data_IF_860532780659
#
_entry.id   IF_860532780659
#
_cell.length_a   1.000
_cell.length_b   1.000
_cell.length_c   1.000
_cell.angle_alpha   90.00
_cell.angle_beta   90.00
_cell.angle_gamma   90.00
#
_symmetry.space_group_name_H-M   'P 1'
#
loop_
_entity.id
_entity.type
_entity.pdbx_description
1 polymer ?
#
# COMPACT_ATOMS: atom_id res chain seq x y z
N UNK A 1 -41.42 18.42 30.60
CA UNK A 1 -41.63 19.50 30.27
C UNK A 1 -41.37 19.58 28.73
N UNK A 2 -42.37 20.52 28.16
CA UNK A 2 -42.35 20.53 26.47
C UNK A 2 -40.49 21.00 26.36
N UNK A 3 -39.70 20.05 25.71
CA UNK A 3 -38.78 20.90 24.98
C UNK A 3 -39.47 22.38 24.00
N UNK A 4 -38.58 23.60 24.24
CA UNK A 4 -39.44 24.47 23.47
C UNK A 4 -38.79 24.21 22.03
N UNK A 5 -39.33 24.27 21.07
CA UNK A 5 -38.42 23.91 19.56
C UNK A 5 -38.12 25.05 19.37
N UNK A 6 -36.42 25.05 19.38
CA UNK A 6 -35.66 25.74 18.44
C UNK A 6 -35.53 26.27 17.37
N UNK A 7 -35.24 27.58 16.91
CA UNK A 7 -34.70 28.17 15.57
C UNK A 7 -33.68 28.27 15.91
N UNK A 8 -33.15 27.82 14.47
CA UNK A 8 -31.09 27.50 14.28
C UNK A 8 -31.06 27.73 12.93
N UNK A 9 -30.67 28.87 12.57
CA UNK A 9 -30.28 29.61 11.56
C UNK A 9 -28.99 29.36 10.62
N UNK A 10 -28.72 29.26 9.49
CA UNK A 10 -27.69 29.25 9.08
C UNK A 10 -27.81 30.08 7.43
N UNK A 11 -26.62 30.57 7.24
CA UNK A 11 -25.69 32.06 6.51
C UNK A 11 -24.22 31.31 5.82
N UNK A 12 -24.83 31.99 4.03
CA UNK A 12 -23.28 31.43 3.15
C UNK A 12 -23.31 32.59 2.54
N UNK A 13 -22.58 33.37 2.60
CA UNK A 13 -21.59 34.34 1.38
C UNK A 13 -20.57 33.24 0.58
N UNK A 14 -20.19 33.86 -1.30
CA UNK A 14 -18.89 33.64 -1.46
C UNK A 14 -18.23 34.40 -1.05
N UNK A 15 -18.12 35.89 -1.27
CA UNK A 15 -17.60 36.87 -0.73
C UNK A 15 -17.64 38.25 -0.15
N UNK A 16 -18.89 38.49 -0.55
CA UNK A 16 -19.38 39.81 -0.32
C UNK A 16 -19.81 39.99 1.63
N UNK A 17 -19.69 40.98 2.23
CA UNK A 17 -19.61 41.03 3.47
C UNK A 17 -21.25 41.65 3.42
N UNK A 18 -22.18 42.44 2.95
CA UNK A 18 -23.01 42.88 2.35
C UNK A 18 -24.36 41.97 2.45
N UNK A 19 -24.14 40.93 1.59
CA UNK A 19 -24.85 39.69 1.52
C UNK A 19 -25.15 39.35 2.59
N UNK A 20 -24.13 38.57 3.24
CA UNK A 20 -24.40 38.02 4.91
C UNK A 20 -25.14 38.91 5.87
N UNK A 21 -24.56 39.80 5.56
CA UNK A 21 -25.61 40.83 6.81
C UNK A 21 -27.24 41.08 6.76
N UNK A 22 -27.60 40.78 5.72
CA UNK A 22 -28.88 40.64 5.11
C UNK A 22 -29.20 39.25 5.29
N UNK A 23 -28.47 38.36 5.40
CA UNK A 23 -29.35 37.08 5.98
C UNK A 23 -29.53 36.90 7.24
N UNK A 24 -27.92 37.38 8.36
CA UNK A 24 -28.09 37.69 9.42
C UNK A 24 -29.59 38.37 9.61
N UNK A 25 -29.93 39.51 9.24
CA UNK A 25 -30.87 40.39 9.50
C UNK A 25 -32.46 39.50 9.52
N UNK A 26 -32.47 39.30 8.14
CA UNK A 26 -33.60 38.01 7.99
C UNK A 26 -33.97 36.82 9.28
N UNK A 27 -32.56 35.90 9.30
CA UNK A 27 -32.84 35.40 10.43
C UNK A 27 -33.00 35.72 11.72
N UNK A 28 -32.64 36.95 12.23
CA UNK A 28 -32.90 37.05 13.55
C UNK A 28 -34.68 37.94 13.82
N UNK A 29 -35.07 38.31 12.54
CA UNK A 29 -36.40 38.64 12.63
C UNK A 29 -37.17 37.93 12.35
N UNK A 30 -36.79 36.75 12.01
CA UNK A 30 -37.68 35.47 12.42
C UNK A 30 -37.67 34.60 13.68
N UNK A 31 -36.91 35.23 14.36
CA UNK A 31 -36.47 34.94 15.34
C UNK A 31 -35.42 33.27 15.76
N UNK A 32 -34.77 33.89 15.13
CA UNK A 32 -33.76 32.90 15.48
C UNK A 32 -32.30 33.57 16.16
N UNK A 33 -31.83 32.88 17.18
CA UNK A 33 -30.76 33.79 18.48
C UNK A 33 -29.26 33.70 18.00
N UNK A 34 -29.08 34.57 17.56
CA UNK A 34 -27.61 35.15 17.56
C UNK A 34 -26.65 33.87 17.85
N UNK A 35 -26.72 33.28 18.96
CA UNK A 35 -25.74 31.98 19.34
C UNK A 35 -26.01 30.78 18.52
N UNK A 36 -27.75 30.75 17.76
CA UNK A 36 -27.52 29.49 17.29
C UNK A 36 -28.50 29.88 15.61
N UNK A 37 -27.32 31.27 14.99
CA UNK A 37 -27.13 31.41 13.53
C UNK A 37 -25.73 30.88 13.29
N UNK A 38 -25.46 29.83 12.21
CA UNK A 38 -24.17 29.43 11.85
C UNK A 38 -23.60 30.17 10.71
N UNK A 39 -22.69 30.01 10.09
CA UNK A 39 -21.80 31.10 8.81
C UNK A 39 -21.04 30.22 8.12
N UNK A 40 -21.03 30.16 7.11
CA UNK A 40 -19.56 30.05 6.09
C UNK A 40 -19.73 31.23 5.02
N UNK A 41 -18.13 31.86 5.22
CA UNK A 41 -17.20 32.59 4.25
C UNK A 41 -16.76 31.69 3.49
N UNK A 42 -17.13 30.98 2.07
CA UNK A 42 -16.43 30.19 1.37
C UNK A 42 -16.40 30.36 -0.18
N UNK A 43 -15.70 30.89 -1.03
CA UNK A 43 -15.80 31.00 -2.17
C UNK A 43 -15.56 29.54 -3.00
N UNK A 44 -16.50 29.33 -4.10
CA UNK A 44 -16.41 28.11 -4.82
C UNK A 44 -15.38 27.37 -4.94
N UNK A 45 -15.47 25.77 -4.89
CA UNK A 45 -14.32 24.99 -5.47
C UNK A 45 -14.12 24.13 -4.00
N UNK A 46 -14.22 24.78 -2.61
CA UNK A 46 -13.94 23.66 -1.30
C UNK A 46 -15.08 22.91 -0.80
N UNK A 47 -15.17 21.99 -0.13
CA UNK A 47 -15.96 21.26 -0.23
C UNK A 47 -16.34 21.45 1.70
N UNK A 48 -15.13 21.61 2.13
CA UNK A 48 -15.52 21.51 3.41
C UNK A 48 -16.37 23.37 4.03
N UNK A 49 -17.53 22.50 4.69
CA UNK A 49 -18.47 23.82 5.46
C UNK A 49 -18.50 23.48 7.00
N UNK A 50 -17.78 23.92 7.75
CA UNK A 50 -17.66 23.60 8.58
C UNK A 50 -18.61 24.40 9.50
N UNK A 51 -19.51 26.03 9.09
CA UNK A 51 -20.37 26.11 9.72
C UNK A 51 -21.89 25.19 9.69
N UNK A 52 -22.10 24.49 8.50
CA UNK A 52 -23.05 24.04 8.35
C UNK A 52 -23.23 22.85 9.07
N UNK A 53 -22.06 22.15 8.80
CA UNK A 53 -21.51 20.83 9.87
C UNK A 53 -22.01 20.81 11.70
N UNK A 54 -21.41 22.28 12.17
CA UNK A 54 -21.60 22.88 13.21
C UNK A 54 -23.59 22.78 13.88
N UNK A 55 -23.88 23.56 12.46
CA UNK A 55 -25.75 23.65 12.55
C UNK A 55 -26.02 22.69 12.58
N UNK A 56 -25.68 21.56 12.02
CA UNK A 56 -26.35 20.38 11.72
C UNK A 56 -26.25 19.00 13.16
N UNK A 57 -25.06 19.28 13.81
CA UNK A 57 -24.37 18.75 14.75
C UNK A 57 -25.48 19.28 15.88
N UNK A 58 -26.02 20.32 16.10
CA UNK A 58 -26.94 21.00 16.79
C UNK A 58 -27.88 21.35 17.24
N UNK A 59 -28.42 20.51 16.11
CA UNK A 59 -29.63 20.13 15.46
C UNK A 59 -30.86 19.61 16.55
N UNK A 60 -31.72 19.08 17.23
CA UNK A 60 -32.69 18.31 17.58
C UNK A 60 -33.48 18.10 17.47
N UNK A 61 -34.22 16.98 17.76
CA UNK A 61 -35.91 16.59 17.40
C UNK A 61 -36.36 17.59 17.54
N UNK A 62 -37.67 17.67 16.71
CA UNK A 62 -38.19 19.31 16.91
C UNK A 62 -37.83 20.80 16.45
N UNK A 63 -36.27 20.80 16.24
CA UNK A 63 -35.91 21.59 16.16
C UNK A 63 -36.48 22.32 14.66
N UNK A 64 -36.03 23.93 14.67
CA UNK A 64 -36.45 24.06 12.69
C UNK A 64 -35.37 24.97 12.08
N UNK A 65 -35.03 24.44 11.36
CA UNK A 65 -33.67 25.21 10.22
C UNK A 65 -34.40 25.87 9.55
N UNK A 66 -33.99 27.22 9.62
CA UNK A 66 -34.38 28.06 9.12
C UNK A 66 -32.73 28.40 7.99
N UNK A 67 -32.91 29.05 6.58
CA UNK A 67 -31.66 29.35 5.59
C UNK A 67 -32.63 30.87 5.15
N UNK A 68 -31.99 31.48 4.66
CA UNK A 68 -32.41 32.92 3.49
C UNK A 68 -32.85 32.27 2.08
N UNK A 69 -32.43 31.52 1.93
CA UNK A 69 -32.73 30.63 0.25
C UNK A 69 -31.99 29.26 0.17
N UNK A 70 -32.54 28.49 -0.26
CA UNK A 70 -32.07 27.71 -0.73
C UNK A 70 -30.54 27.02 -1.56
N UNK A 71 -30.49 28.25 -2.38
CA UNK A 71 -29.35 28.06 -3.04
C UNK A 71 -28.34 28.31 -2.35
N UNK A 72 -28.35 28.90 -0.91
CA UNK A 72 -26.99 28.82 1.00
C UNK A 72 -27.24 27.31 1.03
N UNK A 73 -28.29 26.60 1.14
CA UNK A 73 -27.55 25.16 1.59
C UNK A 73 -27.28 23.90 0.83
N UNK A 74 -27.70 23.53 -0.60
CA UNK A 74 -27.33 22.95 -1.26
C UNK A 74 -26.79 23.43 -2.32
N UNK A 75 -25.44 22.46 -3.04
CA UNK A 75 -25.00 23.12 -4.63
C UNK A 75 -25.46 22.52 -5.54
N UNK A 76 -26.54 21.99 -5.14
CA UNK A 76 -27.09 20.96 -6.51
C UNK A 76 -28.66 20.49 -5.86
N UNK A 77 -29.64 20.41 -6.78
CA UNK A 77 -30.95 20.06 -5.86
C UNK A 77 -30.91 18.76 -5.63
N UNK A 78 -30.68 17.57 -6.16
CA UNK A 78 -30.53 16.37 -5.48
C UNK A 78 -29.81 16.22 -4.12
N UNK A 79 -28.95 17.47 -3.90
CA UNK A 79 -27.85 17.38 -2.28
C UNK A 79 -28.85 18.11 -1.30
N UNK A 80 -29.79 19.07 -1.52
CA UNK A 80 -30.67 19.57 -1.39
C UNK A 80 -32.39 18.52 -0.52
N UNK A 81 -32.52 17.77 -1.79
CA UNK A 81 -33.63 16.97 -1.31
C UNK A 81 -32.86 16.15 -0.15
N UNK A 82 -31.41 15.45 -0.31
CA UNK A 82 -30.93 14.65 0.44
C UNK A 82 -31.06 14.76 1.98
N UNK A 83 -30.48 16.49 2.05
CA UNK A 83 -30.26 16.90 3.80
C UNK A 83 -31.65 16.89 4.10
N UNK A 84 -32.72 17.78 3.04
CA UNK A 84 -34.08 17.79 3.86
C UNK A 84 -34.46 16.50 4.17
N UNK A 85 -34.44 15.80 3.69
CA UNK A 85 -34.77 14.01 4.01
C UNK A 85 -33.93 13.60 5.41
N UNK A 86 -32.97 13.98 5.53
CA UNK A 86 -32.04 13.30 6.57
C UNK A 86 -32.58 14.38 8.11
N UNK A 87 -32.84 15.79 7.94
CA UNK A 87 -33.42 16.62 8.57
C UNK A 87 -34.51 15.93 9.13
N UNK A 88 -35.70 15.66 7.94
CA UNK A 88 -37.27 15.11 8.36
C UNK A 88 -36.85 13.56 8.89
N UNK A 89 -36.25 13.11 8.85
CA UNK A 89 -36.45 12.04 9.70
C UNK A 89 -35.64 11.53 11.09
N UNK A 90 -34.96 12.61 11.40
CA UNK A 90 -34.42 13.14 12.73
C UNK A 90 -35.66 13.95 13.36
N UNK A 91 -36.61 14.29 12.60
CA UNK A 91 -38.13 15.15 13.51
C UNK A 91 -37.76 16.51 13.42
N UNK A 92 -36.20 17.00 12.68
CA UNK A 92 -36.16 18.69 12.30
C UNK A 92 -37.12 19.10 11.01
N UNK A 93 -37.80 20.27 11.19
CA UNK A 93 -38.45 20.94 10.39
C UNK A 93 -37.58 21.44 9.83
N UNK A 94 -37.52 22.43 8.28
CA UNK A 94 -36.82 23.06 7.52
C UNK A 94 -38.02 24.07 6.79
N UNK A 95 -37.05 25.45 6.55
CA UNK A 95 -37.96 26.55 5.94
C UNK A 95 -37.05 27.43 5.49
N UNK A 96 -37.28 27.90 4.37
CA UNK A 96 -36.55 28.81 3.55
C UNK A 96 -37.11 30.28 3.72
N UNK A 97 -36.68 31.79 3.51
CA UNK A 97 -37.04 32.63 4.13
C UNK A 97 -37.91 33.16 2.60
N UNK A 98 -36.78 33.34 1.90
CA UNK A 98 -37.22 33.83 0.35
C UNK A 98 -37.99 33.24 -0.35
N UNK A 99 -38.00 31.51 -0.13
CA UNK A 99 -38.33 30.96 -1.29
C UNK A 99 -39.76 30.38 -1.45
N UNK A 100 -40.25 31.07 -0.51
CA UNK A 100 -41.69 31.43 -0.06
C UNK A 100 -42.52 30.24 -0.25
N UNK A 101 -42.23 28.47 -0.72
CA UNK A 101 -43.27 27.65 -1.06
C UNK A 101 -42.78 26.35 -0.09
N UNK A 102 -41.66 26.63 0.45
CA UNK A 102 -40.69 25.31 1.29
C UNK A 102 -40.39 25.81 2.31
N UNK A 103 -42.04 25.31 2.97
CA UNK A 103 -42.16 25.01 4.53
C UNK A 103 -42.61 24.27 5.00
N UNK A 104 -41.55 23.19 5.42
CA UNK A 104 -42.15 21.21 5.68
C UNK A 104 -42.64 21.67 6.91
N UNK A 105 -43.17 22.50 7.40
CA UNK A 105 -44.46 23.00 8.54
C UNK A 105 -45.43 22.67 8.07
N UNK A 106 -45.87 22.79 6.68
CA UNK A 106 -47.10 23.08 6.74
C UNK A 106 -47.68 22.09 5.55
N UNK A 107 -48.97 21.68 5.23
CA UNK A 107 -48.87 20.44 4.17
C UNK A 107 -48.91 20.78 3.03
N UNK A 108 -48.96 22.32 2.47
CA UNK A 108 -49.03 22.85 0.91
C UNK A 108 -47.13 22.70 0.87
N UNK A 109 -46.55 23.40 1.99
CA UNK A 109 -45.14 23.36 1.67
C UNK A 109 -44.48 21.33 1.46
N UNK A 110 -45.20 20.76 2.44
CA UNK A 110 -44.93 19.50 2.22
C UNK A 110 -45.16 18.86 0.98
N UNK A 111 -46.50 19.31 0.44
CA UNK A 111 -46.05 18.69 -0.92
C UNK A 111 -45.40 18.89 -2.14
N UNK A 112 -45.47 20.60 -2.08
CA UNK A 112 -44.16 20.93 -2.81
C UNK A 112 -42.98 20.82 -2.65
N UNK A 113 -42.88 20.42 -1.33
CA UNK A 113 -40.97 19.79 -1.60
C UNK A 113 -41.01 18.11 -2.19
N UNK A 114 -42.46 17.65 -1.88
CA UNK A 114 -42.15 16.25 -2.36
C UNK A 114 -42.62 16.33 -4.03
N UNK A 115 -43.01 16.91 -4.39
CA UNK A 115 -42.88 17.29 -6.05
C UNK A 115 -41.35 17.29 -6.46
N UNK A 116 -41.01 18.82 -5.77
CA UNK A 116 -39.56 19.15 -6.37
C UNK A 116 -38.40 17.80 -6.29
N UNK A 117 -38.74 16.96 -4.91
CA UNK A 117 -37.80 15.97 -4.36
C UNK A 117 -37.68 14.54 -5.53
N UNK A 118 -39.45 14.99 -6.00
CA UNK A 118 -39.34 13.59 -7.57
C UNK A 118 -38.94 14.00 -8.53
N UNK A 119 -39.13 15.63 -8.79
CA UNK A 119 -38.36 16.50 -9.65
C UNK A 119 -37.06 16.02 -10.09
N UNK A 120 -36.42 16.18 -8.72
CA UNK A 120 -34.49 16.32 -8.88
C UNK A 120 -34.64 14.71 -9.46
N UNK A 121 -35.13 13.76 -8.52
CA UNK A 121 -35.10 11.90 -8.77
C UNK A 121 -34.89 12.08 -10.25
N UNK A 122 -36.02 12.32 -11.14
CA UNK A 122 -36.40 12.22 -12.43
C UNK A 122 -35.21 12.90 -13.32
N UNK A 123 -34.94 14.50 -12.88
CA UNK A 123 -33.29 14.55 -13.64
C UNK A 123 -32.37 13.83 -13.46
N UNK A 124 -31.90 13.30 -12.23
CA UNK A 124 -30.83 12.82 -12.00
C UNK A 124 -30.84 11.28 -13.11
N UNK A 125 -32.34 10.53 -13.29
CA UNK A 125 -32.22 9.22 -13.99
C UNK A 125 -31.91 9.68 -15.31
N UNK A 126 -32.42 10.81 -15.98
CA UNK A 126 -32.51 11.14 -17.33
C UNK A 126 -31.05 11.40 -17.93
N UNK A 127 -30.57 12.01 -17.05
CA UNK A 127 -28.61 12.49 -17.10
C UNK A 127 -28.05 11.23 -17.18
N UNK A 128 -28.28 9.99 -16.01
CA UNK A 128 -28.04 8.94 -16.20
C UNK A 128 -28.02 8.12 -17.62
N UNK A 129 -29.91 8.52 -17.96
CA UNK A 129 -29.64 7.47 -19.37
C UNK A 129 -29.37 8.13 -20.51
N UNK A 130 -28.93 9.74 -20.55
CA UNK A 130 -28.48 10.75 -21.68
C UNK A 130 -26.82 9.98 -21.37
N UNK A 131 -26.34 9.65 -20.37
CA UNK A 131 -24.79 9.43 -20.64
C UNK A 131 -24.64 8.13 -20.69
N UNK A 132 -25.33 7.17 -20.50
CA UNK A 132 -25.25 5.69 -20.73
C UNK A 132 -25.81 5.54 -22.49
N UNK A 133 -26.62 6.32 -22.89
CA UNK A 133 -27.29 6.13 -24.44
C UNK A 133 -26.13 7.13 -25.34
N UNK A 134 -25.52 7.80 -24.49
CA UNK A 134 -24.14 8.67 -25.42
C UNK A 134 -22.56 7.73 -25.52
N UNK A 135 -22.90 6.73 -24.24
CA UNK A 135 -21.15 6.16 -24.30
C UNK A 135 -21.59 4.78 -25.00
N UNK A 136 -23.11 4.31 -24.95
CA UNK A 136 -23.17 3.30 -25.83
C UNK A 136 -23.42 3.82 -27.23
N UNK A 137 -23.61 4.76 -27.32
CA UNK A 137 -23.60 5.12 -29.04
C UNK A 137 -21.89 5.79 -29.26
N UNK A 138 -20.91 5.99 -28.57
CA UNK A 138 -19.95 6.35 -28.72
C UNK A 138 -19.15 4.78 -28.61
N UNK A 139 -19.39 4.01 -27.94
CA UNK A 139 -18.89 2.42 -28.26
C UNK A 139 -18.96 1.65 -29.54
N UNK A 140 -20.44 1.88 -30.08
CA UNK A 140 -20.80 1.68 -31.62
C UNK A 140 -20.11 2.23 -32.42
N UNK A 141 -19.71 3.25 -31.95
CA UNK A 141 -18.37 4.11 -33.26
C UNK A 141 -17.01 3.43 -32.90
N UNK A 142 -16.85 2.47 -32.27
CA UNK A 142 -15.60 2.63 -32.11
C UNK A 142 -14.93 3.40 -30.59
N UNK A 143 -15.83 4.44 -30.55
CA UNK A 143 -14.59 5.13 -29.11
C UNK A 143 -14.89 4.74 -27.97
N UNK A 144 -13.88 3.59 -27.72
CA UNK A 144 -13.93 2.42 -25.92
C UNK A 144 -13.37 4.14 -24.67
N UNK A 145 -14.22 5.02 -24.43
CA UNK A 145 -13.58 5.60 -23.32
C UNK A 145 -13.04 5.32 -22.24
N UNK A 146 -12.44 6.09 -21.22
CA UNK A 146 -11.20 5.55 -20.18
C UNK A 146 -9.55 6.15 -20.71
N UNK A 147 -8.73 6.31 -19.72
CA UNK A 147 -7.31 6.88 -20.23
C UNK A 147 -6.80 5.16 -20.82
N UNK A 148 -6.63 5.84 -22.53
CA UNK A 148 -5.78 5.33 -23.11
C UNK A 148 -4.91 4.04 -22.63
N UNK A 149 -4.94 2.91 -23.30
CA UNK A 149 -3.70 2.20 -22.24
C UNK A 149 -2.40 2.48 -22.97
N UNK A 150 -1.73 2.82 -22.26
CA UNK A 150 0.28 2.80 -22.68
C UNK A 150 0.41 1.51 -23.34
N UNK A 151 1.12 1.15 -24.09
CA UNK A 151 1.99 -0.35 -24.36
C UNK A 151 3.41 -0.32 -24.52
N UNK A 152 3.72 -1.34 -23.73
CA UNK A 152 5.02 -1.60 -23.55
C UNK A 152 5.91 -0.76 -24.31
N UNK A 153 5.62 -0.90 -26.16
CA UNK A 153 6.48 -0.36 -27.44
C UNK A 153 5.97 1.34 -27.33
N UNK A 154 5.29 1.68 -26.69
CA UNK A 154 5.72 3.29 -26.00
C UNK A 154 6.46 3.85 -26.06
N UNK A 155 7.24 5.10 -27.13
CA UNK A 155 8.12 5.52 -26.71
C UNK A 155 8.86 6.02 -25.29
N UNK A 156 7.74 6.94 -24.67
CA UNK A 156 7.76 6.86 -23.38
C UNK A 156 8.16 5.78 -22.21
N UNK A 157 7.62 4.32 -22.65
CA UNK A 157 7.96 3.58 -21.92
C UNK A 157 9.41 2.63 -22.08
N UNK A 158 9.50 2.73 -23.53
CA UNK A 158 11.17 2.17 -23.52
C UNK A 158 12.17 2.61 -23.28
N UNK A 159 11.93 4.54 -23.21
CA UNK A 159 12.71 5.41 -22.65
C UNK A 159 13.00 5.32 -21.45
N UNK A 160 11.56 5.45 -20.30
CA UNK A 160 11.65 4.86 -19.11
C UNK A 160 12.69 4.03 -18.68
N UNK A 161 12.53 2.66 -19.30
CA UNK A 161 12.99 1.67 -19.57
C UNK A 161 14.61 2.07 -19.46
N UNK A 162 15.08 2.46 -20.57
CA UNK A 162 16.25 2.75 -20.73
C UNK A 162 17.12 3.78 -19.68
N UNK A 163 16.23 4.94 -19.42
CA UNK A 163 16.51 5.93 -18.04
C UNK A 163 16.61 5.33 -16.78
N UNK A 164 15.44 4.68 -16.32
CA UNK A 164 15.86 3.50 -15.61
C UNK A 164 17.15 2.61 -15.16
N UNK A 165 17.91 1.58 -16.70
CA UNK A 165 18.30 1.21 -16.38
C UNK A 165 19.75 1.51 -16.72
N UNK A 166 20.10 3.09 -16.82
CA UNK A 166 21.24 3.82 -16.89
C UNK A 166 21.45 4.25 -15.55
N UNK A 167 20.79 4.09 -14.31
CA UNK A 167 20.53 4.77 -12.73
C UNK A 167 20.92 6.31 -12.45
N UNK A 168 21.07 7.33 -13.67
CA UNK A 168 21.31 8.45 -13.40
C UNK A 168 19.96 9.52 -12.93
N UNK A 169 18.94 8.75 -12.85
CA UNK A 169 17.73 9.59 -12.59
C UNK A 169 16.91 8.27 -12.00
N UNK A 170 16.24 8.96 -10.74
CA UNK A 170 15.14 8.60 -9.59
C UNK A 170 14.08 8.25 -10.55
N UNK A 171 13.52 6.75 -10.35
CA UNK A 171 12.25 6.86 -11.02
C UNK A 171 11.02 7.93 -10.90
N UNK A 172 10.77 8.73 -9.69
CA UNK A 172 10.33 10.13 -9.23
C UNK A 172 10.63 10.94 -10.88
N UNK A 173 11.40 11.57 -11.01
CA UNK A 173 12.35 12.18 -11.87
C UNK A 173 12.36 11.72 -13.15
N UNK A 174 12.28 10.44 -13.61
CA UNK A 174 11.46 9.72 -14.67
C UNK A 174 10.35 10.15 -15.25
N UNK A 175 9.58 9.52 -14.02
CA UNK A 175 7.87 10.00 -13.60
C UNK A 175 7.47 11.23 -14.63
N UNK A 176 8.44 12.15 -13.69
CA UNK A 176 7.80 13.88 -14.09
C UNK A 176 8.43 13.98 -15.31
N UNK A 177 9.71 13.24 -16.28
CA UNK A 177 10.20 14.10 -17.32
C UNK A 177 9.72 13.39 -18.09
N UNK A 178 8.86 12.22 -18.16
CA UNK A 178 8.25 11.86 -18.94
C UNK A 178 6.62 11.97 -19.42
N UNK A 179 6.58 12.11 -18.17
CA UNK A 179 5.16 12.78 -18.03
C UNK A 179 4.10 11.43 -17.41
N UNK A 180 4.90 10.28 -17.40
CA UNK A 180 3.97 9.29 -17.11
C UNK A 180 3.83 8.59 -15.55
N UNK A 181 2.71 8.10 -15.12
CA UNK A 181 2.40 8.18 -13.68
C UNK A 181 3.17 6.94 -13.13
N UNK A 182 3.51 6.96 -11.60
CA UNK A 182 3.96 5.40 -10.94
C UNK A 182 3.39 4.16 -11.07
N UNK A 183 1.79 4.91 -10.85
CA UNK A 183 0.84 3.99 -11.47
C UNK A 183 1.39 2.83 -12.92
N UNK A 184 1.43 3.57 -13.83
CA UNK A 184 2.11 3.01 -15.42
C UNK A 184 3.50 2.38 -15.05
N UNK A 185 4.38 2.96 -14.30
CA UNK A 185 5.43 2.65 -14.10
C UNK A 185 5.85 1.00 -13.73
N UNK A 186 5.07 0.95 -12.53
CA UNK A 186 4.83 -0.57 -12.23
C UNK A 186 4.04 -1.88 -12.71
N UNK A 187 2.61 -0.93 -13.87
CA UNK A 187 2.22 -2.05 -14.80
C UNK A 187 3.32 -2.18 -15.78
N UNK A 188 4.19 -1.51 -16.57
CA UNK A 188 5.52 -2.26 -17.50
C UNK A 188 6.37 -2.68 -16.86
N UNK A 189 6.08 -3.09 -15.52
CA UNK A 189 8.11 -3.79 -14.93
C UNK A 189 9.23 -3.08 -15.03
N UNK A 190 8.96 -1.54 -15.19
CA UNK A 190 9.96 -0.36 -15.29
C UNK A 190 10.99 -0.54 -14.16
N UNK A 191 10.53 -0.98 -12.85
CA UNK A 191 11.51 -1.96 -11.41
C UNK A 191 11.13 -2.91 -11.45
N UNK A 192 12.63 -3.39 -10.68
CA UNK A 192 12.76 -4.65 -10.34
C UNK A 192 11.82 -4.99 -8.97
N UNK A 193 11.69 -6.30 -9.30
CA UNK A 193 10.70 -7.03 -8.68
C UNK A 193 11.73 -8.03 -7.93
N UNK A 194 11.53 -7.99 -6.21
CA UNK A 194 12.46 -8.86 -5.07
C UNK A 194 11.51 -9.29 -4.92
N UNK A 195 11.83 -10.81 -4.68
CA UNK A 195 11.08 -11.58 -3.60
C UNK A 195 12.40 -11.44 -2.00
N UNK A 196 11.60 -11.36 -1.08
CA UNK A 196 12.58 -12.00 0.27
C UNK A 196 11.78 -12.91 1.16
N UNK A 197 12.33 -13.70 0.94
CA UNK A 197 12.21 -15.16 2.21
C UNK A 197 12.76 -15.54 3.27
N UNK A 198 12.05 -15.09 4.24
CA UNK A 198 12.48 -14.68 5.75
C UNK A 198 11.65 -15.88 6.72
N UNK A 199 12.55 -16.47 7.52
CA UNK A 199 11.80 -17.93 8.60
C UNK A 199 11.75 -17.56 10.05
N UNK A 200 11.33 -16.29 10.09
CA UNK A 200 10.61 -16.16 11.64
C UNK A 200 10.87 -14.66 11.77
N UNK A 201 11.09 -14.34 13.21
CA UNK A 201 12.09 -13.14 13.28
C UNK A 201 12.52 -13.09 14.63
N UNK A 202 13.60 -13.28 14.99
CA UNK A 202 14.51 -13.66 15.67
C UNK A 202 16.06 -14.24 15.32
N UNK A 203 17.12 -14.39 15.55
CA UNK A 203 18.13 -15.37 14.74
C UNK A 203 18.55 -16.08 15.62
N UNK A 204 18.06 -16.66 16.76
CA UNK A 204 18.21 -18.43 17.33
C UNK A 204 17.36 -19.17 16.66
N UNK A 205 15.88 -18.26 16.27
CA UNK A 205 14.81 -19.43 16.29
C UNK A 205 14.17 -18.87 14.75
N UNK A 206 14.63 -17.86 13.81
CA UNK A 206 13.88 -17.51 12.92
C UNK A 206 14.74 -16.53 11.88
N UNK A 207 14.13 -15.27 11.29
CA UNK A 207 15.28 -14.61 10.81
C UNK A 207 15.82 -13.85 11.43
N UNK A 208 17.37 -13.66 11.06
CA UNK A 208 18.18 -12.45 11.63
C UNK A 208 17.75 -10.90 10.75
N UNK A 209 17.13 -10.32 12.51
CA UNK A 209 16.72 -8.88 12.26
C UNK A 209 17.20 -7.71 11.47
N UNK A 210 18.76 -7.68 12.15
CA UNK A 210 19.55 -6.33 11.25
C UNK A 210 20.04 -6.89 9.40
N UNK A 211 19.99 -7.92 9.14
CA UNK A 211 19.98 -8.51 8.43
C UNK A 211 18.71 -8.38 7.04
N UNK A 212 17.72 -8.81 7.92
CA UNK A 212 16.72 -8.66 7.29
C UNK A 212 16.30 -7.14 6.87
N UNK A 213 16.41 -6.07 7.76
CA UNK A 213 15.57 -5.02 8.15
C UNK A 213 16.80 -4.04 7.15
N UNK A 214 18.46 -4.46 6.63
CA UNK A 214 19.17 -4.02 5.80
C UNK A 214 18.96 -3.97 4.59
N UNK A 215 18.26 -6.10 4.73
CA UNK A 215 17.90 -6.26 2.90
C UNK A 215 16.84 -5.48 3.00
N UNK A 216 15.54 -5.24 3.21
CA UNK A 216 15.03 -4.45 2.97
C UNK A 216 15.38 -2.76 2.76
N UNK A 217 16.12 -2.00 3.97
CA UNK A 217 16.50 -0.96 3.48
C UNK A 217 17.08 -0.60 2.01
N UNK A 218 17.74 -1.29 1.76
CA UNK A 218 18.78 -1.19 0.90
C UNK A 218 18.09 -1.29 -0.29
N UNK A 219 16.79 -2.60 -0.88
CA UNK A 219 16.42 -2.40 -1.56
C UNK A 219 15.17 -1.55 -1.77
N UNK A 220 14.72 -0.81 -0.74
CA UNK A 220 14.10 0.71 -0.68
C UNK A 220 14.86 1.79 -1.56
N UNK A 221 15.90 2.10 -0.80
CA UNK A 221 17.17 3.18 -1.43
C UNK A 221 17.23 2.89 -2.95
N UNK A 222 17.05 1.25 -3.51
CA UNK A 222 17.11 1.33 -5.04
C UNK A 222 15.82 0.93 -5.79
N UNK A 223 14.49 1.54 -4.75
CA UNK A 223 13.33 2.11 -5.67
C UNK A 223 12.71 0.64 -6.53
N UNK A 224 12.85 -0.64 -5.48
CA UNK A 224 12.67 -1.94 -6.08
C UNK A 224 11.47 -2.26 -5.48
N UNK A 225 10.27 -3.35 -6.12
CA UNK A 225 9.25 -3.60 -5.80
C UNK A 225 9.12 -4.97 -4.66
N UNK A 226 8.95 -4.93 -3.42
CA UNK A 226 9.68 -6.15 -2.59
C UNK A 226 8.05 -6.46 -2.33
N UNK A 227 8.42 -8.00 -2.13
CA UNK A 227 7.37 -8.73 -1.43
C UNK A 227 8.48 -10.01 -0.47
N UNK A 228 7.57 -9.67 0.46
CA UNK A 228 8.23 -10.42 1.81
C UNK A 228 7.34 -12.26 1.80
N UNK A 229 8.10 -13.20 1.96
CA UNK A 229 7.30 -14.28 2.20
C UNK A 229 7.98 -15.15 3.12
N UNK A 230 7.12 -15.80 4.10
CA UNK A 230 7.52 -16.87 4.67
C UNK A 230 6.46 -18.13 4.53
N UNK A 231 7.40 -19.53 5.70
CA UNK A 231 6.07 -20.38 5.08
C UNK A 231 5.35 -20.83 6.25
N UNK A 232 4.17 -20.78 5.98
CA UNK A 232 3.07 -21.46 6.91
C UNK A 232 3.12 -22.72 7.68
N UNK A 233 4.21 -22.57 8.48
CA UNK A 233 5.02 -23.69 9.53
C UNK A 233 5.51 -23.04 11.00
N UNK A 234 5.24 -24.13 12.34
CA UNK A 234 5.42 -24.11 13.01
C UNK A 234 7.20 -24.10 12.97
N UNK A 235 7.47 -22.71 14.02
CA UNK A 235 8.98 -22.66 14.22
C UNK A 235 9.70 -24.36 15.02
N UNK A 236 10.86 -24.78 14.59
CA UNK A 236 11.13 -26.03 15.22
C UNK A 236 11.47 -26.03 16.50
N UNK A 237 11.72 -24.47 17.25
CA UNK A 237 12.15 -24.23 18.73
C UNK A 237 11.71 -22.46 18.40
N UNK A 238 11.56 -22.20 19.78
CA UNK A 238 11.32 -21.21 20.42
C UNK A 238 12.64 -20.58 21.65
N UNK A 239 13.29 -19.53 21.26
CA UNK A 239 14.24 -19.35 21.96
C UNK A 239 13.90 -17.75 22.81
N UNK A 240 14.47 -18.05 24.36
CA UNK A 240 14.56 -16.98 24.96
C UNK A 240 16.16 -16.25 24.46
N UNK A 241 16.03 -15.33 23.61
CA UNK A 241 16.96 -14.39 23.08
C UNK A 241 17.99 -13.58 24.39
N UNK A 242 17.42 -13.72 25.71
CA UNK A 242 18.27 -13.02 26.97
C UNK A 242 19.09 -14.08 27.46
N UNK A 243 18.29 -15.64 27.44
CA UNK A 243 18.82 -16.62 28.24
C UNK A 243 19.45 -17.73 27.19
N UNK A 244 19.31 -17.37 26.27
CA UNK A 244 19.53 -18.20 25.21
C UNK A 244 18.98 -19.71 25.36
N UNK A 245 18.00 -19.50 26.20
CA UNK A 245 17.12 -21.31 26.20
C UNK A 245 15.50 -21.57 25.19
N UNK A 246 15.59 -22.92 25.39
CA UNK A 246 14.64 -23.03 24.57
C UNK A 246 13.30 -22.71 25.53
N UNK A 247 12.39 -21.78 24.82
CA UNK A 247 11.13 -22.07 25.63
C UNK A 247 10.01 -23.03 25.25
N UNK A 248 8.95 -23.55 25.92
CA UNK A 248 8.48 -24.27 26.12
C UNK A 248 6.98 -23.45 25.93
N UNK A 249 7.05 -23.07 24.15
CA UNK A 249 6.02 -22.22 23.43
C UNK A 249 5.72 -23.31 21.87
N UNK A 250 5.02 -22.25 21.58
CA UNK A 250 5.18 -22.86 19.50
C UNK A 250 4.77 -21.26 19.38
N UNK A 251 5.27 -21.25 17.92
CA UNK A 251 5.00 -20.36 17.05
C UNK A 251 4.97 -20.61 15.65
N UNK A 252 4.01 -19.82 15.09
CA UNK A 252 4.08 -20.05 13.48
C UNK A 252 5.25 -18.92 12.72
N UNK A 253 5.92 -19.66 11.84
CA UNK A 253 7.03 -18.85 11.03
C UNK A 253 6.46 -17.38 10.43
N UNK A 254 5.27 -17.79 9.97
CA UNK A 254 4.66 -16.93 8.81
C UNK A 254 4.20 -15.66 9.72
N UNK A 255 3.51 -15.97 10.95
CA UNK A 255 2.93 -14.98 11.87
C UNK A 255 3.94 -14.33 12.86
N UNK A 256 5.62 -14.46 12.82
CA UNK A 256 6.44 -14.37 13.56
C UNK A 256 7.04 -13.46 12.26
N UNK A 257 7.14 -13.72 10.92
CA UNK A 257 7.61 -12.67 10.18
C UNK A 257 7.18 -11.85 9.48
N UNK A 258 5.93 -11.88 9.50
CA UNK A 258 4.57 -10.66 9.94
C UNK A 258 5.30 -9.67 10.64
N UNK A 259 5.82 -9.94 12.01
CA UNK A 259 6.41 -8.47 12.94
C UNK A 259 7.08 -7.53 11.84
N UNK A 260 8.65 -8.31 11.68
CA UNK A 260 9.36 -7.42 10.22
C UNK A 260 8.70 -6.88 9.28
N UNK A 261 7.76 -7.71 8.76
CA UNK A 261 7.14 -7.44 7.50
C UNK A 261 5.83 -6.38 7.65
N UNK A 262 5.30 -6.04 8.85
CA UNK A 262 4.60 -5.20 9.32
C UNK A 262 3.14 -5.26 8.95
N UNK A 263 2.79 -6.63 8.80
CA UNK A 263 1.57 -7.28 8.58
C UNK A 263 1.76 -8.14 6.70
N UNK A 264 2.32 -6.93 6.18
CA UNK A 264 2.78 -7.21 4.56
C UNK A 264 3.58 -8.48 4.15
N UNK A 265 2.82 -9.50 4.55
CA UNK A 265 3.59 -10.79 4.05
C UNK A 265 2.66 -11.72 3.76
N UNK A 266 3.35 -12.57 2.77
CA UNK A 266 2.54 -13.82 2.20
C UNK A 266 3.35 -14.90 2.29
N UNK A 267 2.18 -16.07 2.09
CA UNK A 267 2.90 -17.60 2.49
C UNK A 267 3.82 -17.96 0.69
N UNK A 268 4.89 -18.71 1.20
CA UNK A 268 5.98 -19.01 0.51
C UNK A 268 4.97 -19.97 -0.15
N UNK A 269 4.31 -20.55 -0.56
CA UNK A 269 3.69 -21.19 -1.38
C UNK A 269 3.14 -20.13 -2.65
N UNK A 270 2.63 -19.31 -2.27
CA UNK A 270 1.97 -18.11 -3.10
C UNK A 270 2.40 -17.40 -4.15
N UNK A 271 4.33 -17.93 -3.62
CA UNK A 271 5.35 -17.40 -4.54
C UNK A 271 5.68 -17.69 -5.91
N UNK A 272 5.39 -16.99 -6.80
CA UNK A 272 5.20 -17.30 -8.49
C UNK A 272 6.20 -16.68 -8.92
N UNK A 273 7.67 -17.38 -9.14
CA UNK A 273 8.73 -17.09 -9.75
C UNK A 273 8.80 -15.91 -10.97
N UNK A 274 7.40 -16.44 -11.78
CA UNK A 274 7.33 -15.31 -13.50
C UNK A 274 7.79 -14.03 -12.76
N UNK A 275 6.42 -13.52 -11.31
CA UNK A 275 6.46 -12.31 -11.28
C UNK A 275 7.58 -11.45 -10.88
N UNK A 276 8.46 -12.10 -10.27
CA UNK A 276 9.84 -11.66 -9.48
C UNK A 276 11.01 -11.51 -10.63
N UNK A 277 12.04 -10.40 -10.13
CA UNK A 277 13.35 -10.38 -10.91
C UNK A 277 14.12 -10.36 -10.87
N UNK A 278 14.29 -11.07 -8.96
CA UNK A 278 15.45 -11.62 -8.34
C UNK A 278 14.92 -12.57 -6.83
N UNK A 279 15.47 -12.83 -6.30
CA UNK A 279 15.28 -13.66 -4.85
C UNK A 279 16.38 -13.52 -3.79
N UNK A 280 16.13 -12.52 -2.56
CA UNK A 280 16.89 -12.41 -1.53
C UNK A 280 16.44 -13.80 -0.24
N UNK A 281 17.54 -14.15 0.76
CA UNK A 281 17.34 -14.94 0.96
C UNK A 281 17.53 -14.18 2.61
N UNK A 282 17.67 -13.51 3.42
CA UNK A 282 17.75 -13.30 5.08
C UNK A 282 18.33 -14.86 5.55
N UNK A 283 19.70 -14.36 6.89
CA UNK A 283 20.07 -15.27 7.19
C UNK A 283 19.42 -15.69 8.53
N UNK A 284 19.85 -16.00 9.58
CA UNK A 284 19.49 -16.01 10.84
C UNK A 284 19.18 -17.76 10.99
N UNK A 285 19.25 -18.30 11.95
CA UNK A 285 19.76 -19.46 12.85
C UNK A 285 18.19 -20.06 12.40
N UNK A 286 16.49 -19.39 12.24
CA UNK A 286 15.82 -19.89 11.82
C UNK A 286 15.75 -20.64 9.93
N UNK A 287 16.68 -20.15 9.65
CA UNK A 287 17.05 -20.71 8.03
C UNK A 287 17.39 -22.04 7.79
N UNK A 288 18.15 -22.27 8.74
CA UNK A 288 18.93 -23.50 9.27
C UNK A 288 18.08 -24.71 10.22
N UNK A 289 16.91 -24.02 10.35
CA UNK A 289 15.97 -24.75 11.08
C UNK A 289 14.18 -24.83 10.64
N UNK A 290 13.73 -24.01 9.80
CA UNK A 290 12.40 -23.92 9.88
C UNK A 290 12.54 -23.58 8.05
N UNK A 291 13.66 -23.17 7.40
CA UNK A 291 13.85 -23.12 5.97
C UNK A 291 14.71 -24.73 5.69
N UNK A 292 15.31 -25.19 6.07
CA UNK A 292 15.87 -26.49 5.87
C UNK A 292 16.17 -27.21 7.16
N UNK A 293 16.98 -28.44 7.62
CA UNK A 293 16.81 -29.10 8.63
C UNK A 293 18.60 -29.15 8.84
N UNK A 294 19.19 -28.31 8.16
CA UNK A 294 20.37 -27.96 8.14
C UNK A 294 21.50 -27.98 9.69
N UNK A 295 20.79 -27.68 10.66
CA UNK A 295 21.26 -27.54 12.31
C UNK A 295 21.18 -28.71 12.77
N UNK A 296 20.27 -29.70 11.78
CA UNK A 296 20.20 -31.25 12.56
C UNK A 296 20.69 -32.02 11.79
N UNK A 297 20.62 -32.00 10.22
CA UNK A 297 21.01 -33.27 9.53
C UNK A 297 22.30 -32.79 8.85
N UNK A 298 22.89 -31.54 9.35
CA UNK A 298 24.09 -31.21 8.73
C UNK A 298 24.28 -31.68 6.90
N UNK A 299 25.35 -32.13 6.50
CA UNK A 299 26.05 -32.42 4.89
C UNK A 299 24.37 -33.17 4.70
N UNK A 300 23.58 -34.20 4.93
CA UNK A 300 22.50 -34.71 4.70
C UNK A 300 21.16 -34.18 4.83
N UNK A 301 21.05 -32.74 5.04
CA UNK A 301 20.16 -32.23 5.58
C UNK A 301 19.35 -31.60 3.91
N UNK A 302 18.21 -31.28 4.37
CA UNK A 302 17.35 -30.91 3.03
C UNK A 302 16.36 -29.58 2.93
N UNK A 303 16.21 -28.85 2.42
CA UNK A 303 15.53 -27.86 2.51
C UNK A 303 14.38 -28.18 2.25
N UNK A 304 13.53 -27.00 3.03
CA UNK A 304 12.22 -27.28 3.08
C UNK A 304 11.53 -27.53 0.86
N UNK A 305 10.35 -28.34 0.82
CA UNK A 305 9.91 -28.69 -0.20
C UNK A 305 9.61 -27.34 -1.60
N UNK A 306 9.13 -26.31 -0.38
CA UNK A 306 8.50 -25.53 -1.45
C UNK A 306 10.04 -24.64 -1.68
N UNK A 307 10.33 -24.49 -0.91
CA UNK A 307 12.06 -23.15 -0.94
C UNK A 307 12.83 -23.81 -1.47
N UNK A 308 13.24 -25.18 -1.80
CA UNK A 308 13.71 -25.96 -2.91
C UNK A 308 13.35 -25.99 -4.16
N UNK A 309 12.16 -25.83 -4.62
CA UNK A 309 11.03 -25.87 -5.88
C UNK A 309 11.67 -24.53 -6.22
N UNK A 310 11.56 -23.50 -5.61
CA UNK A 310 11.67 -21.99 -5.82
C UNK A 310 12.69 -21.58 -6.22
N UNK A 311 14.08 -22.00 -5.33
CA UNK A 311 15.53 -21.66 -6.00
C UNK A 311 15.72 -22.24 -6.84
N UNK A 312 15.58 -23.09 -7.32
CA UNK A 312 15.46 -24.08 -8.61
C UNK A 312 14.85 -23.48 -9.57
N UNK A 313 13.85 -22.80 -9.51
CA UNK A 313 12.80 -22.13 -10.81
C UNK A 313 13.62 -20.99 -10.61
N UNK A 314 14.08 -20.24 -9.85
CA UNK A 314 15.00 -18.90 -9.80
C UNK A 314 16.02 -18.99 -10.75
N UNK A 315 16.89 -20.12 -10.22
CA UNK A 315 18.05 -20.58 -11.09
C UNK A 315 17.88 -21.02 -12.23
N UNK A 316 16.85 -21.78 -12.84
CA UNK A 316 16.42 -22.13 -14.21
C UNK A 316 16.18 -21.19 -15.18
N UNK A 317 15.65 -20.37 -14.28
CA UNK A 317 14.88 -18.36 -15.39
C UNK A 317 15.82 -17.71 -15.34
N UNK A 318 17.30 -17.87 -15.15
CA UNK A 318 18.46 -16.98 -14.98
C UNK A 318 18.26 -15.96 -14.00
N UNK A 319 17.51 -16.06 -13.42
CA UNK A 319 17.19 -14.72 -12.24
C UNK A 319 18.08 -14.67 -10.97
N UNK A 320 18.68 -13.66 -10.48
CA UNK A 320 19.75 -13.63 -9.86
C UNK A 320 18.96 -13.95 -8.58
N UNK A 321 20.07 -14.66 -7.30
CA UNK A 321 19.81 -15.11 -6.48
C UNK A 321 20.63 -14.39 -5.19
N UNK A 322 20.30 -13.74 -4.16
CA UNK A 322 20.82 -13.17 -3.15
C UNK A 322 20.69 -14.02 -1.71
N UNK A 323 22.17 -14.25 -1.21
CA UNK A 323 21.88 -15.19 0.00
C UNK A 323 22.90 -14.63 1.12
N UNK A 324 22.51 -14.72 2.46
CA UNK A 324 23.27 -14.15 3.38
C UNK A 324 23.62 -15.01 4.57
N UNK A 325 24.51 -14.81 4.91
CA UNK A 325 25.10 -15.39 6.65
C UNK A 325 24.49 -17.12 6.54
N UNK A 326 23.64 -17.50 6.82
CA UNK A 326 23.91 -19.21 6.84
C UNK A 326 23.03 -19.85 5.50
N UNK A 327 22.33 -18.86 4.29
CA UNK A 327 21.69 -19.07 3.62
C UNK A 327 22.21 -19.42 2.41
N UNK A 328 23.52 -19.27 1.96
CA UNK A 328 24.37 -19.71 1.14
C UNK A 328 24.33 -21.35 1.05
N UNK A 329 24.59 -21.52 2.26
CA UNK A 329 24.39 -23.51 2.46
C UNK A 329 23.33 -24.22 2.03
N UNK A 330 22.13 -23.15 2.33
CA UNK A 330 20.46 -23.59 1.54
C UNK A 330 20.79 -23.69 -0.14
N UNK A 331 21.55 -22.66 -0.63
CA UNK A 331 21.05 -22.83 -2.29
C UNK A 331 22.27 -23.92 -2.83
N UNK A 332 23.27 -24.17 -1.75
CA UNK A 332 24.42 -25.25 -1.79
C UNK A 332 23.02 -26.88 -2.20
N UNK A 333 22.47 -26.84 -1.00
CA UNK A 333 21.10 -28.08 -0.59
C UNK A 333 20.68 -28.22 -1.78
N UNK A 334 20.26 -26.93 -2.04
CA UNK A 334 18.65 -26.81 -3.08
C UNK A 334 19.37 -27.54 -4.38
N UNK A 335 20.98 -26.90 -4.79
CA UNK A 335 21.50 -27.12 -6.16
C UNK A 335 22.60 -28.14 -6.50
N UNK A 336 23.13 -28.80 -5.37
CA UNK A 336 23.88 -30.02 -5.42
C UNK A 336 23.40 -30.72 -6.39
N UNK A 337 22.60 -31.63 -6.68
CA UNK A 337 21.86 -32.25 -8.07
C UNK A 337 22.17 -31.71 -9.41
N UNK A 338 21.88 -29.92 -9.81
CA UNK A 338 22.09 -29.55 -10.93
C UNK A 338 23.23 -28.70 -11.22
N UNK A 339 24.30 -27.91 -10.41
CA UNK A 339 24.91 -27.31 -10.93
C UNK A 339 26.16 -27.43 -9.63
N UNK A 340 27.40 -27.46 -9.68
CA UNK A 340 27.98 -26.48 -9.13
C UNK A 340 28.39 -25.43 -9.22
N UNK A 341 28.44 -24.51 -7.67
CA UNK A 341 28.11 -22.91 -7.29
C UNK A 341 28.98 -22.27 -6.65
N UNK A 342 29.63 -21.44 -6.59
CA UNK A 342 30.85 -20.56 -5.89
C UNK A 342 30.01 -19.44 -4.36
N UNK A 343 30.14 -19.77 -3.39
CA UNK A 343 29.43 -19.30 -2.19
C UNK A 343 30.20 -19.05 -0.62
N UNK A 344 29.84 -18.09 -0.15
CA UNK A 344 30.74 -17.41 1.00
C UNK A 344 30.05 -18.08 2.53
N UNK A 345 30.41 -18.51 3.44
CA UNK A 345 30.09 -17.98 4.31
C UNK A 345 31.11 -17.59 5.79
N UNK A 346 32.25 -16.69 4.73
CA UNK A 346 32.99 -15.67 5.60
C UNK A 346 34.43 -16.40 5.42
N UNK A 347 34.91 -17.36 6.82
CA UNK A 347 36.13 -17.78 6.70
C UNK A 347 36.31 -19.70 5.77
N UNK A 348 37.00 -20.15 5.92
CA UNK A 348 37.26 -21.42 5.38
C UNK A 348 36.24 -22.17 6.54
N UNK A 349 35.14 -22.88 6.28
CA UNK A 349 34.00 -23.20 6.98
C UNK A 349 34.30 -24.72 6.00
N UNK A 350 34.39 -26.30 6.40
CA UNK A 350 33.91 -27.29 5.93
C UNK A 350 32.81 -27.34 5.44
N UNK A 351 31.53 -26.96 6.16
CA UNK A 351 30.19 -27.30 5.71
C UNK A 351 29.88 -27.09 4.15
N UNK A 352 30.55 -25.87 3.32
CA UNK A 352 30.52 -25.77 2.13
C UNK A 352 30.83 -26.65 0.87
N UNK A 353 32.27 -27.69 1.29
CA UNK A 353 32.67 -28.41 0.62
C UNK A 353 31.90 -29.86 1.13
N UNK A 354 31.18 -30.08 2.27
CA UNK A 354 30.63 -31.27 2.24
C UNK A 354 29.21 -30.86 1.58
N UNK A 355 28.83 -29.68 1.50
CA UNK A 355 27.49 -29.56 0.45
C UNK A 355 27.76 -29.79 -0.87
N UNK A 356 29.05 -30.18 -1.27
CA UNK A 356 29.51 -30.53 -3.11
C UNK A 356 29.40 -28.73 -3.62
N UNK A 357 29.65 -28.22 -2.68
CA UNK A 357 29.70 -26.55 -3.67
C UNK A 357 31.22 -25.53 -3.38
N UNK A 358 31.86 -25.35 -4.25
CA UNK A 358 32.87 -24.03 -3.91
C UNK A 358 33.20 -23.36 -2.84
N UNK A 359 34.11 -23.61 -2.05
CA UNK A 359 33.81 -22.15 -0.69
C UNK A 359 34.93 -21.69 -1.61
N UNK A 360 34.58 -19.94 -1.40
CA UNK A 360 35.04 -18.76 -1.22
C UNK A 360 35.38 -18.12 0.17
N UNK A 361 36.51 -17.75 0.71
CA UNK A 361 36.80 -16.70 1.56
C UNK A 361 36.21 -15.17 1.43
N UNK A 362 35.56 -14.84 2.11
CA UNK A 362 35.06 -13.50 2.05
C UNK A 362 34.89 -12.70 3.93
N UNK A 363 35.19 -11.21 3.38
CA UNK A 363 35.20 -9.99 4.73
C UNK A 363 33.98 -9.83 4.79
N UNK A 364 33.31 -9.06 6.48
CA UNK A 364 31.58 -9.24 6.31
C UNK A 364 31.36 -7.92 5.49
N UNK A 365 32.28 -6.98 4.93
CA UNK A 365 32.01 -5.53 4.20
C UNK A 365 32.19 -5.92 2.68
N UNK A 366 31.73 -7.38 2.09
CA UNK A 366 32.65 -7.90 1.07
C UNK A 366 31.27 -8.68 0.64
N UNK A 367 31.38 -8.85 -0.70
CA UNK A 367 30.62 -10.06 -1.53
C UNK A 367 31.50 -11.30 -1.95
N UNK A 368 30.72 -12.70 -2.34
CA UNK A 368 30.84 -13.39 -3.27
C UNK A 368 30.34 -13.34 -4.74
N UNK A 369 30.82 -13.25 -5.69
CA UNK A 369 29.96 -13.43 -6.46
C UNK A 369 29.77 -14.63 -7.75
N UNK A 370 29.36 -15.71 -8.27
CA UNK A 370 28.94 -16.31 -9.07
C UNK A 370 28.42 -16.03 -10.25
N UNK A 371 29.00 -15.62 -11.01
CA UNK A 371 28.48 -14.85 -12.02
C UNK A 371 28.15 -15.99 -13.75
N UNK A 372 28.29 -17.35 -13.38
CA UNK A 372 28.12 -18.23 -14.16
C UNK A 372 26.66 -18.66 -13.72
N UNK A 373 26.24 -18.50 -12.56
CA UNK A 373 24.89 -19.02 -11.47
C UNK A 373 24.56 -17.84 -11.11
N UNK A 374 24.69 -16.65 -11.45
CA UNK A 374 23.88 -15.98 -11.11
C UNK A 374 23.69 -15.53 -9.32
N UNK A 375 24.49 -16.01 -8.79
CA UNK A 375 24.42 -15.90 -7.62
C UNK A 375 25.54 -14.89 -6.78
N UNK A 376 24.73 -14.49 -5.23
CA UNK A 376 25.49 -13.38 -4.96
C UNK A 376 25.55 -13.58 -3.70
N UNK A 377 26.77 -13.85 -2.71
CA UNK A 377 26.54 -14.24 -1.15
C UNK A 377 27.53 -13.40 -0.72
N UNK A 378 26.94 -12.92 0.62
CA UNK A 378 27.94 -12.28 1.57
C UNK A 378 27.48 -13.08 3.18
N UNK A 379 28.41 -13.07 4.10
CA UNK A 379 28.81 -13.58 5.37
C UNK A 379 28.10 -13.45 6.42
N UNK A 380 27.79 -11.39 6.43
CA UNK A 380 27.03 -11.18 7.37
C UNK A 380 27.37 -11.61 8.92
N UNK A 381 26.58 -11.76 9.61
CA UNK A 381 27.10 -12.50 11.15
C UNK A 381 27.48 -13.68 11.20
N UNK A 382 27.79 -14.61 9.94
CA UNK A 382 28.76 -15.50 10.45
C UNK A 382 30.34 -15.33 10.89
N UNK A 383 30.23 -13.66 10.70
CA UNK A 383 31.61 -13.27 11.06
C UNK A 383 31.34 -12.05 12.08
N UNK A 384 32.49 -11.95 12.99
CA UNK A 384 32.32 -11.66 13.93
C UNK A 384 32.80 -10.29 13.90
N UNK A 385 31.59 -9.38 13.15
CA UNK A 385 32.32 -8.01 12.65
C UNK A 385 31.17 -6.54 13.14
N UNK A 386 31.36 -5.91 12.73
CA UNK A 386 30.38 -4.31 13.50
C UNK A 386 29.39 -4.81 12.40
N UNK A 387 27.98 -4.27 12.92
CA UNK A 387 26.91 -3.61 12.54
C UNK A 387 26.64 -2.69 11.18
N UNK A 388 27.69 -2.06 10.86
CA UNK A 388 28.27 -1.06 10.09
C UNK A 388 29.03 -2.05 8.66
N UNK A 389 29.75 -2.82 9.13
CA UNK A 389 30.37 -3.92 8.23
C UNK A 389 29.76 -4.47 7.87
N UNK A 390 28.97 -5.37 8.25
CA UNK A 390 27.93 -6.41 7.80
C UNK A 390 26.75 -5.67 6.91
N UNK A 391 26.28 -4.36 7.44
CA UNK A 391 25.29 -3.39 6.42
C UNK A 391 26.13 -3.41 4.77
N UNK A 392 27.52 -2.88 4.81
CA UNK A 392 28.13 -2.84 3.98
C UNK A 392 27.88 -4.37 3.09
N UNK A 393 28.53 -5.03 3.68
CA UNK A 393 28.10 -6.63 2.88
C UNK A 393 26.95 -6.34 2.30
N UNK A 394 25.87 -6.18 3.35
CA UNK A 394 24.19 -6.65 2.37
C UNK A 394 24.13 -5.01 1.39
N UNK A 395 24.51 -4.06 1.76
CA UNK A 395 24.21 -3.39 0.81
C UNK A 395 24.74 -3.55 -0.99
N UNK A 396 26.02 -4.14 -0.46
CA UNK A 396 27.31 -4.54 -1.64
C UNK A 396 26.29 -5.65 -2.83
N UNK A 397 25.44 -6.81 -1.33
CA UNK A 397 24.96 -7.79 -2.36
C UNK A 397 24.01 -7.50 -3.33
N UNK A 398 22.78 -6.34 -2.29
CA UNK A 398 21.83 -5.96 -2.87
C UNK A 398 21.73 -5.07 -4.32
N UNK A 399 22.75 -4.52 -4.14
CA UNK A 399 23.26 -3.92 -5.40
C UNK A 399 23.77 -4.77 -6.45
N UNK A 400 24.53 -5.44 -6.48
CA UNK A 400 24.91 -6.59 -7.31
C UNK A 400 23.40 -7.45 -7.83
N UNK A 401 22.72 -7.52 -6.65
CA UNK A 401 21.57 -8.37 -7.29
C UNK A 401 20.83 -8.11 -8.23
N UNK A 402 20.57 -6.42 -7.81
CA UNK A 402 19.97 -5.65 -8.73
C UNK A 402 20.55 -5.21 -10.28
N UNK A 403 21.79 -5.10 -10.00
CA UNK A 403 22.55 -5.06 -11.22
C UNK A 403 22.29 -6.35 -12.55
N UNK A 404 22.16 -7.25 -11.94
CA UNK A 404 22.22 -8.47 -12.37
C UNK A 404 20.82 -8.58 -13.40
N UNK A 405 19.90 -8.16 -12.99
CA UNK A 405 18.37 -8.42 -12.75
C UNK A 405 18.17 -7.58 -14.63
N UNK A 406 18.67 -5.99 -14.50
CA UNK A 406 18.87 -5.38 -15.50
C UNK A 406 20.08 -5.80 -16.74
N UNK A 407 20.71 -6.79 -16.96
CA UNK A 407 21.67 -7.58 -17.91
C UNK A 407 20.87 -8.81 -18.63
N UNK A 408 19.91 -9.23 -18.40
CA UNK A 408 18.49 -10.17 -18.61
C UNK A 408 17.55 -9.17 -19.57
#
# INVERSE_FOLDING_TARGET
>A
MRQMSKLVGYARVSTNEQDLQLQLDALIKIGCHKDTIFTDKISGTKAERPGLEKCLEKLQNGDTLIVWRLDRLGRSMHHLVLLIESLRQKGISFKSICDGAIDTTTASGELIFNIFSSLAQFERRLIQERTKAGLEAARSRGKNGGRKKIEDTTPKVLMAKKMHKSHGMSINDICKTLKISRASCYRKNIMVKVAVVISGCGHLDGAEIFETVFTLLELDKHQTEVKIFAPNIEQQKVVNHLTQEKMDEKRNVLVESARIARGQIQNLSELQVQNFDAIILPGGFGAALNLSDLAINNEKAKVITDLKKIIIQFHQATKPIGAICITPALLALALKEHVNITITLGNKNDLIQKLSATEATCLADKIVVDEKNKLVTTPAFMLNASLSQIHVGISLLVAKVINMCSKT
#
